data_IF_858155268611
#
_entry.id   IF_858155268611
#
_cell.length_a   1.000
_cell.length_b   1.000
_cell.length_c   1.000
_cell.angle_alpha   90.00
_cell.angle_beta   90.00
_cell.angle_gamma   90.00
#
_symmetry.space_group_name_H-M   'P 1'
#
loop_
_entity.id
_entity.type
_entity.pdbx_description
1 polymer ?
#
# COMPACT_ATOMS: atom_id res chain seq x y z
N UNK A 1 -4.52 8.35 -23.01
CA UNK A 1 -3.74 9.09 -22.28
C UNK A 1 -4.02 10.27 -21.48
N UNK A 2 -5.38 11.10 -22.20
CA UNK A 2 -5.65 11.81 -21.38
C UNK A 2 -5.93 11.96 -19.86
N UNK A 3 -6.67 10.31 -19.51
CA UNK A 3 -7.01 9.93 -18.46
C UNK A 3 -5.38 9.78 -17.35
N UNK A 4 -4.60 9.19 -17.83
CA UNK A 4 -3.26 9.19 -17.54
C UNK A 4 -2.45 10.79 -16.93
N UNK A 5 -2.73 11.59 -18.01
CA UNK A 5 -2.48 13.14 -17.45
C UNK A 5 -2.87 13.59 -16.83
N UNK A 6 -4.17 13.15 -16.42
CA UNK A 6 -4.94 14.35 -15.51
C UNK A 6 -4.90 13.13 -14.19
N UNK A 7 -4.94 12.05 -14.00
CA UNK A 7 -4.29 11.53 -13.11
C UNK A 7 -2.82 11.67 -12.38
N UNK A 8 -1.73 12.11 -13.10
CA UNK A 8 -0.68 12.97 -12.70
C UNK A 8 -1.06 14.37 -12.25
N UNK A 9 -1.84 15.28 -12.78
CA UNK A 9 -2.38 16.45 -12.15
C UNK A 9 -2.48 16.35 -10.84
N UNK A 10 -3.58 15.68 -10.84
CA UNK A 10 -4.20 15.04 -9.38
C UNK A 10 -3.91 14.81 -8.76
N UNK A 11 -2.92 14.01 -8.69
CA UNK A 11 -2.39 13.25 -7.51
C UNK A 11 -0.69 13.21 -7.81
N UNK A 12 -0.04 14.31 -7.38
CA UNK A 12 1.00 14.52 -7.68
C UNK A 12 2.11 14.19 -6.68
N UNK A 13 1.24 13.10 -5.82
CA UNK A 13 1.92 12.39 -3.98
C UNK A 13 2.08 11.09 -4.66
N UNK A 14 1.19 10.65 -5.44
CA UNK A 14 0.95 9.11 -5.72
C UNK A 14 1.74 8.57 -6.81
N UNK A 15 1.85 7.79 -6.54
CA UNK A 15 2.56 6.26 -7.90
C UNK A 15 1.19 6.31 -9.12
N UNK A 16 1.59 7.29 -10.06
CA UNK A 16 0.83 6.98 -11.65
C UNK A 16 1.43 6.59 -12.44
N UNK A 17 0.65 4.99 -12.57
CA UNK A 17 1.11 4.27 -13.54
C UNK A 17 0.47 4.00 -14.75
N UNK A 18 0.39 3.87 -15.70
CA UNK A 18 -0.15 2.99 -16.94
C UNK A 18 0.94 1.88 -17.40
N UNK A 19 0.58 0.41 -17.21
CA UNK A 19 1.03 -0.46 -17.48
C UNK A 19 0.19 -0.85 -19.17
N UNK A 20 1.05 -1.12 -20.06
CA UNK A 20 0.07 -1.73 -21.03
C UNK A 20 0.70 -3.42 -21.09
N UNK A 21 0.67 -4.61 -20.70
CA UNK A 21 1.27 -5.51 -21.31
C UNK A 21 0.05 -6.48 -22.00
N UNK A 22 1.15 -6.55 -23.12
CA UNK A 22 0.42 -7.65 -24.30
C UNK A 22 0.23 -8.74 -23.89
N UNK A 23 -1.11 -9.06 -24.42
CA UNK A 23 -1.86 -10.61 -23.96
C UNK A 23 -2.29 -10.29 -22.79
N UNK A 24 -2.18 -9.50 -21.85
CA UNK A 24 -2.72 -10.07 -20.65
C UNK A 24 -3.50 -8.23 -19.89
N UNK A 25 -2.99 -7.38 -20.38
CA UNK A 25 -4.27 -6.30 -20.93
C UNK A 25 -3.61 -4.83 -19.93
N UNK A 26 -4.40 -3.62 -20.28
CA UNK A 26 -4.11 -2.22 -19.78
C UNK A 26 -4.79 -1.91 -18.36
N UNK A 27 -3.12 -1.53 -17.33
CA UNK A 27 -4.05 -0.95 -16.07
C UNK A 27 -3.29 0.58 -16.00
N UNK A 28 -4.12 1.61 -15.35
CA UNK A 28 -3.86 1.90 -15.15
C UNK A 28 -4.25 2.61 -13.14
N UNK A 29 -3.32 3.31 -12.74
CA UNK A 29 -3.54 3.29 -11.26
C UNK A 29 -2.87 4.74 -10.53
N UNK A 30 -3.04 4.87 -9.73
CA UNK A 30 -2.59 6.26 -8.94
C UNK A 30 -2.36 5.38 -7.33
N UNK A 31 -1.20 5.16 -6.94
CA UNK A 31 -1.25 4.21 -5.55
C UNK A 31 -0.14 4.80 -4.58
N UNK A 32 -0.77 5.19 -3.46
CA UNK A 32 -0.47 6.10 -2.13
C UNK A 32 0.55 4.97 -1.67
N UNK A 33 1.07 3.98 -1.83
CA UNK A 33 1.17 2.64 -0.73
C UNK A 33 2.47 2.30 -1.15
N UNK A 34 3.41 2.83 -0.78
CA UNK A 34 5.06 2.62 -0.52
C UNK A 34 4.90 1.10 -0.12
N UNK A 35 5.21 0.11 -0.99
CA UNK A 35 5.95 -1.45 -0.86
C UNK A 35 7.20 -1.44 0.14
N UNK A 36 7.72 -1.02 -1.27
CA UNK A 36 9.71 -0.96 -1.13
C UNK A 36 10.44 0.23 -1.71
N UNK A 37 11.08 0.84 -1.31
CA UNK A 37 11.97 1.85 -2.11
C UNK A 37 13.71 1.20 -1.36
N UNK A 38 14.14 1.14 -2.48
CA UNK A 38 15.96 1.60 -2.51
C UNK A 38 16.43 1.86 -3.35
N UNK A 39 17.65 2.88 -2.53
CA UNK A 39 17.98 3.69 -2.96
C UNK A 39 19.51 3.84 -2.83
N UNK A 40 20.11 4.99 -2.88
CA UNK A 40 21.33 5.03 -2.50
C UNK A 40 21.48 5.48 -0.63
N UNK A 41 20.32 5.51 -0.34
CA UNK A 41 20.23 5.55 1.28
C UNK A 41 20.21 4.58 2.00
N UNK A 42 19.55 3.76 1.56
CA UNK A 42 19.12 2.14 1.91
C UNK A 42 18.00 2.26 1.09
N UNK A 43 16.95 0.89 2.31
CA UNK A 43 15.99 0.65 2.38
C UNK A 43 14.74 0.78 2.83
N UNK A 44 13.74 1.82 2.61
CA UNK A 44 11.93 2.03 2.69
C UNK A 44 10.94 1.67 2.72
N UNK A 45 9.89 1.18 3.66
CA UNK A 45 8.85 0.43 3.57
C UNK A 45 8.29 1.62 4.76
N UNK A 46 6.66 1.19 4.45
CA UNK A 46 5.79 1.91 5.47
C UNK A 46 4.69 0.79 5.50
N UNK A 47 4.17 1.56 6.99
CA UNK A 47 2.87 0.63 7.51
C UNK A 47 1.63 2.08 6.95
N UNK A 48 0.57 1.62 5.96
CA UNK A 48 -0.42 2.79 5.49
C UNK A 48 -1.39 1.85 5.75
N UNK A 49 -2.31 2.37 6.78
CA UNK A 49 -3.34 1.87 7.41
C UNK A 49 -4.50 3.15 7.69
N UNK A 50 -5.72 2.98 8.64
CA UNK A 50 -6.76 3.72 8.66
C UNK A 50 -6.99 4.77 7.37
N UNK A 51 -8.53 4.73 7.05
CA UNK A 51 -8.65 6.05 6.01
C UNK A 51 -10.15 6.76 6.92
N UNK A 52 -9.59 8.02 6.65
CA UNK A 52 -10.34 9.18 6.65
C UNK A 52 -10.94 9.90 5.78
N UNK A 53 -12.00 10.92 4.93
CA UNK A 53 -11.71 12.10 4.35
C UNK A 53 -10.91 13.26 4.53
N UNK A 54 -10.34 13.78 3.95
CA UNK A 54 -9.45 15.02 4.19
C UNK A 54 -10.88 15.57 4.72
N UNK A 55 -10.66 16.45 5.62
CA UNK A 55 -11.15 17.71 6.67
C UNK A 55 -11.14 18.40 5.20
N UNK A 56 -12.51 19.53 5.57
CA UNK A 56 -12.91 20.48 4.43
C UNK A 56 -11.81 21.51 4.16
N UNK A 57 -11.07 21.86 5.04
CA UNK A 57 -10.24 23.21 5.23
C UNK A 57 -8.71 22.32 4.70
N UNK A 58 -8.70 21.70 4.71
CA UNK A 58 -7.06 20.56 4.27
C UNK A 58 -6.35 20.51 5.26
N UNK A 59 -6.22 20.90 6.83
CA UNK A 59 -5.99 20.90 7.74
C UNK A 59 -5.61 19.51 8.81
N UNK A 60 -3.96 18.84 8.35
CA UNK A 60 -3.90 17.75 8.94
C UNK A 60 -3.58 17.71 10.34
N UNK A 61 -3.47 18.48 10.84
CA UNK A 61 -3.86 18.53 12.80
C UNK A 61 -5.05 18.82 12.92
N UNK A 62 -6.21 18.46 12.24
CA UNK A 62 -7.63 18.88 12.73
C UNK A 62 -8.11 17.09 12.92
N UNK A 63 -7.16 16.67 11.97
CA UNK A 63 -7.72 15.37 11.68
C UNK A 63 -8.26 14.33 13.53
N UNK A 64 -8.81 13.67 13.62
CA UNK A 64 -8.98 13.04 15.38
C UNK A 64 -9.23 11.76 14.40
N UNK A 65 -8.12 10.55 14.93
CA UNK A 65 -8.23 9.23 14.73
C UNK A 65 -9.53 8.50 15.94
N UNK A 66 -10.07 7.81 15.56
CA UNK A 66 -10.72 7.12 16.44
C UNK A 66 -9.99 5.99 16.99
N UNK A 67 -10.40 5.20 18.52
CA UNK A 67 -9.37 3.65 18.56
C UNK A 67 -9.65 3.01 17.57
N UNK A 68 -10.36 3.00 16.59
CA UNK A 68 -10.46 1.77 15.37
C UNK A 68 -9.69 2.14 14.75
N UNK A 69 -9.09 2.90 13.99
CA UNK A 69 -8.26 3.32 13.18
C UNK A 69 -6.80 3.55 13.69
N UNK A 70 -6.78 3.71 15.10
CA UNK A 70 -5.04 3.93 15.70
C UNK A 70 -5.06 2.10 16.01
N UNK A 71 -6.02 0.97 16.08
CA UNK A 71 -5.94 -0.07 16.56
C UNK A 71 -5.38 -0.86 14.84
N UNK A 72 -5.95 -0.40 14.39
CA UNK A 72 -6.07 -0.96 12.35
C UNK A 72 -4.46 -0.50 12.41
N UNK A 73 -4.37 0.58 12.46
CA UNK A 73 -2.58 1.20 12.25
C UNK A 73 -1.49 0.13 12.89
N UNK A 74 -2.20 0.31 14.17
CA UNK A 74 -0.94 -0.64 15.37
C UNK A 74 -0.72 -1.91 14.88
N UNK A 75 -1.71 -2.48 14.00
CA UNK A 75 -1.41 -4.14 13.65
C UNK A 75 -0.92 -4.21 12.43
N UNK A 76 -0.95 -3.14 11.54
CA UNK A 76 -0.25 -3.38 10.58
C UNK A 76 1.31 -2.88 10.92
N UNK A 77 1.58 -1.96 11.41
CA UNK A 77 3.01 -1.25 11.90
C UNK A 77 3.68 -2.24 12.84
N UNK A 78 2.90 -3.53 13.28
CA UNK A 78 3.24 -4.30 14.41
C UNK A 78 3.66 -5.63 13.29
N UNK A 79 2.96 -5.59 12.13
CA UNK A 79 3.29 -6.78 11.66
C UNK A 79 4.92 -6.79 10.85
N UNK A 80 5.00 -5.25 10.36
CA UNK A 80 6.36 -4.94 9.53
C UNK A 80 7.14 -5.24 10.84
N UNK A 81 6.97 -4.21 12.03
CA UNK A 81 8.14 -4.16 13.26
C UNK A 81 8.13 -6.11 13.25
N UNK A 82 7.45 -7.26 13.29
CA UNK A 82 7.97 -8.29 13.25
C UNK A 82 8.96 -9.27 12.18
N UNK A 83 8.67 -8.40 10.98
CA UNK A 83 9.60 -9.42 9.85
C UNK A 83 10.78 -8.61 10.39
N UNK A 84 10.77 -7.17 10.33
CA UNK A 84 12.37 -7.30 10.73
C UNK A 84 13.03 -7.54 11.96
N UNK A 85 12.34 -7.85 12.44
CA UNK A 85 12.87 -8.26 13.91
C UNK A 85 13.00 -10.04 13.51
N UNK A 86 12.25 -10.59 13.16
CA UNK A 86 12.48 -11.82 12.62
C UNK A 86 13.70 -12.27 11.77
N UNK A 87 13.82 -11.41 10.96
CA UNK A 87 14.91 -11.45 9.65
C UNK A 87 16.01 -10.71 10.35
N UNK A 88 16.24 -10.41 11.79
CA UNK A 88 17.18 -10.65 12.49
C UNK A 88 17.86 -8.85 11.98
N UNK A 89 17.47 -7.89 11.64
CA UNK A 89 17.39 -6.42 10.88
C UNK A 89 18.13 -5.74 12.44
N UNK A 90 19.08 -5.27 12.64
CA UNK A 90 19.41 -4.20 13.68
C UNK A 90 19.39 -2.94 13.04
N UNK A 91 19.05 -2.03 13.66
CA UNK A 91 19.05 -0.54 13.53
C UNK A 91 18.05 0.50 12.70
N UNK A 92 16.68 -0.82 12.58
CA UNK A 92 15.37 0.15 11.88
C UNK A 92 15.19 1.06 12.74
N UNK A 93 14.97 2.21 11.85
CA UNK A 93 14.15 3.48 11.89
C UNK A 93 12.76 3.59 11.87
N UNK A 94 12.05 3.30 12.89
CA UNK A 94 10.51 3.54 12.90
C UNK A 94 9.82 4.94 13.39
N UNK A 95 9.22 5.56 12.52
CA UNK A 95 8.72 7.11 12.83
C UNK A 95 7.41 6.88 12.58
N UNK A 96 6.54 7.54 13.34
CA UNK A 96 5.02 7.65 13.09
C UNK A 96 4.57 6.96 14.74
N UNK A 97 3.14 6.83 14.32
CA UNK A 97 2.12 6.86 13.33
C UNK A 97 2.05 8.46 12.64
N UNK A 98 1.99 9.09 11.81
CA UNK A 98 1.60 10.31 11.54
C UNK A 98 0.64 10.02 10.28
N UNK A 99 -0.33 11.50 10.30
CA UNK A 99 -1.43 11.89 9.20
C UNK A 99 -0.88 12.35 7.94
N UNK A 100 -0.73 11.54 6.90
CA UNK A 100 -0.63 11.70 5.95
C UNK A 100 -1.70 11.79 4.99
N UNK A 101 -1.47 13.12 3.98
CA UNK A 101 -2.55 13.02 2.47
C UNK A 101 -2.13 12.24 1.34
N UNK A 102 -3.59 11.52 1.18
CA UNK A 102 -3.71 10.53 -0.35
C UNK A 102 -5.04 10.94 -0.94
N UNK A 103 -4.50 12.16 -1.83
CA UNK A 103 -5.52 12.36 -2.50
C UNK A 103 -6.71 13.29 -1.55
N UNK A 104 -7.99 13.01 -1.85
CA UNK A 104 -8.81 13.16 -0.91
C UNK A 104 -9.71 12.54 0.47
N UNK A 105 -8.36 11.58 0.65
CA UNK A 105 -8.51 11.19 2.48
C UNK A 105 -7.21 11.16 2.89
N UNK A 106 -7.36 10.89 4.18
CA UNK A 106 -6.13 11.07 5.17
C UNK A 106 -5.69 9.37 5.30
N UNK A 107 -4.70 9.62 5.60
CA UNK A 107 -4.17 8.09 6.68
C UNK A 107 -2.98 8.20 7.51
N UNK A 108 -3.29 7.14 8.66
CA UNK A 108 -1.96 6.84 9.65
C UNK A 108 -0.80 6.16 8.55
N UNK A 109 0.50 6.81 8.88
CA UNK A 109 1.62 6.13 8.21
C UNK A 109 2.62 6.00 9.47
N UNK A 110 3.45 4.65 9.53
CA UNK A 110 4.22 4.25 10.09
C UNK A 110 5.24 4.17 8.69
N UNK A 111 6.50 4.66 8.77
CA UNK A 111 7.55 4.84 7.71
C UNK A 111 8.76 4.10 9.20
N UNK A 112 9.15 3.02 8.18
CA UNK A 112 10.73 2.02 8.69
C UNK A 112 11.96 2.25 7.56
N UNK A 113 12.87 2.66 7.99
CA UNK A 113 14.16 2.78 7.24
C UNK A 113 14.73 1.96 7.67
N UNK A 114 15.98 1.32 6.88
CA UNK A 114 16.83 0.34 7.31
C UNK A 114 18.19 0.63 6.03
N UNK A 115 19.61 0.97 6.93
CA UNK A 115 20.43 1.17 6.20
C UNK A 115 21.53 -0.25 6.18
N UNK A 116 21.90 -0.94 5.15
CA UNK A 116 23.01 -2.32 5.32
C UNK A 116 23.89 -2.04 3.83
N UNK A 117 24.70 -2.53 4.14
CA UNK A 117 25.98 -2.91 3.15
C UNK A 117 24.77 -3.57 2.27
N UNK A 118 25.57 -3.70 0.54
CA UNK A 118 25.45 -4.76 -0.63
C UNK A 118 26.61 -5.84 0.07
N UNK A 119 25.93 -7.14 -0.17
CA UNK A 119 24.37 -7.19 -0.79
C UNK A 119 23.31 -7.73 0.04
N UNK A 120 23.84 -7.25 1.61
CA UNK A 120 22.70 -7.89 2.61
C UNK A 120 21.63 -6.77 2.07
N UNK A 121 21.70 -5.74 1.52
CA UNK A 121 20.35 -4.83 1.94
C UNK A 121 19.30 -5.95 0.50
N UNK A 122 19.84 -5.99 -0.74
CA UNK A 122 18.72 -6.87 -1.85
C UNK A 122 18.68 -8.05 -1.16
N UNK A 123 19.21 -8.50 -0.39
CA UNK A 123 18.31 -9.79 0.27
C UNK A 123 17.71 -9.40 1.45
N UNK A 124 17.42 -8.65 2.03
CA UNK A 124 16.43 -8.27 2.33
C UNK A 124 15.62 -7.72 1.72
N UNK A 125 15.49 -7.26 0.85
CA UNK A 125 14.49 -6.48 -0.29
C UNK A 125 13.60 -8.02 -1.10
N UNK A 126 14.27 -8.77 -1.28
CA UNK A 126 14.00 -9.77 -1.55
C UNK A 126 13.09 -11.07 -1.17
N UNK A 127 13.69 -10.91 0.22
CA UNK A 127 12.90 -11.47 1.44
C UNK A 127 11.51 -10.88 1.88
N UNK A 128 11.24 -9.46 1.67
CA UNK A 128 10.50 -8.34 2.01
C UNK A 128 9.44 -8.81 1.19
N UNK A 129 9.83 -8.60 -0.49
CA UNK A 129 8.70 -8.81 -1.26
C UNK A 129 8.09 -10.39 -1.53
N UNK A 130 8.76 -11.51 -0.91
CA UNK A 130 8.43 -12.53 -0.79
C UNK A 130 7.44 -12.60 0.93
N UNK A 131 7.67 -12.06 1.57
CA UNK A 131 7.52 -12.34 2.98
C UNK A 131 6.03 -11.77 3.38
N UNK A 132 6.51 -10.49 3.16
CA UNK A 132 5.23 -9.13 3.48
C UNK A 132 4.23 -9.39 2.00
N UNK A 133 4.29 -9.65 0.79
CA UNK A 133 3.70 -9.52 0.16
C UNK A 133 2.35 -10.91 0.07
N UNK A 134 0.99 -10.74 0.14
CA UNK A 134 0.41 -9.61 0.38
C UNK A 134 0.24 -9.03 1.58
N UNK A 135 0.29 -7.63 1.83
CA UNK A 135 0.70 -7.18 3.37
C UNK A 135 -0.39 -7.32 4.18
N UNK A 136 -0.48 -7.00 5.40
CA UNK A 136 -1.83 -7.27 6.14
C UNK A 136 -2.62 -6.27 5.86
N UNK A 137 -2.40 -4.76 5.23
CA UNK A 137 -3.42 -4.29 4.96
C UNK A 137 -4.17 -4.29 3.85
N UNK A 138 -3.56 -5.65 2.85
CA UNK A 138 -4.36 -5.75 1.61
C UNK A 138 -4.84 -7.01 1.53
N UNK A 139 -4.59 -7.99 2.79
CA UNK A 139 -4.89 -9.58 2.85
C UNK A 139 -5.34 -9.81 4.40
N UNK A 140 -4.72 -9.47 4.79
CA UNK A 140 -5.22 -9.92 7.04
C UNK A 140 -4.16 -10.54 7.20
N UNK A 141 -4.71 -10.40 8.47
CA UNK A 141 -3.88 -11.72 9.51
C UNK A 141 -4.80 -12.56 10.15
N UNK A 142 -4.23 -13.89 10.53
CA UNK A 142 -2.65 -14.55 9.96
C UNK A 142 -3.01 -14.47 8.32
N UNK A 143 -1.85 -14.23 7.72
CA UNK A 143 -2.09 -14.36 5.72
C UNK A 143 -2.63 -15.35 5.53
N UNK A 144 -2.51 -16.09 5.62
CA UNK A 144 -2.73 -17.65 4.95
C UNK A 144 -3.96 -17.64 5.13
N UNK A 145 -4.84 -17.62 6.43
CA UNK A 145 -5.93 -17.80 7.15
C UNK A 145 -7.06 -16.54 6.28
N UNK A 146 -6.58 -15.11 5.83
CA UNK A 146 -7.25 -13.74 5.64
C UNK A 146 -6.89 -14.15 3.90
N UNK A 147 -6.41 -15.08 3.49
CA UNK A 147 -5.93 -15.23 2.00
C UNK A 147 -7.12 -16.45 1.44
N UNK A 148 -7.02 -16.96 2.28
CA UNK A 148 -8.36 -18.10 1.82
C UNK A 148 -9.53 -17.49 2.38
N UNK A 149 -9.73 -17.02 3.04
CA UNK A 149 -11.09 -16.17 3.39
C UNK A 149 -11.46 -15.20 1.96
N UNK A 150 -10.85 -14.20 1.84
CA UNK A 150 -10.64 -13.70 0.51
C UNK A 150 -10.91 -14.34 -0.37
N UNK A 151 -10.17 -15.16 -1.36
CA UNK A 151 -10.31 -16.59 -2.25
C UNK A 151 -11.82 -16.61 -2.18
N UNK A 152 -12.36 -17.04 -0.77
CA UNK A 152 -13.13 -18.05 -1.16
C UNK A 152 -14.50 -17.01 -0.98
N UNK A 153 -14.58 -16.15 -0.85
CA UNK A 153 -16.11 -15.36 -0.36
C UNK A 153 -15.88 -13.94 -1.56
N UNK A 154 -14.51 -13.14 -1.94
CA UNK A 154 -15.06 -11.78 -3.10
C UNK A 154 -15.72 -12.41 -4.10
N UNK A 155 -15.83 -13.75 -4.99
CA UNK A 155 -16.29 -14.12 -6.21
C UNK A 155 -15.88 -13.58 -7.50
N UNK A 156 -15.16 -12.89 -7.16
CA UNK A 156 -13.93 -12.52 -8.92
C UNK A 156 -12.34 -12.71 -8.55
N UNK A 157 -11.94 -12.78 -9.62
CA UNK A 157 -10.46 -12.37 -9.19
C UNK A 157 -9.80 -11.70 -9.24
N UNK A 158 -9.01 -11.17 -8.28
CA UNK A 158 -8.21 -9.77 -8.20
C UNK A 158 -7.32 -9.28 -8.89
N UNK A 159 -7.15 -10.17 -9.68
CA UNK A 159 -5.77 -10.02 -11.00
C UNK A 159 -4.30 -9.02 -10.43
N UNK A 160 -4.62 -8.43 -10.77
CA UNK A 160 -3.20 -7.46 -10.67
C UNK A 160 -3.69 -6.21 -9.08
N UNK A 161 -5.34 -6.03 -8.58
CA UNK A 161 -5.34 -5.85 -7.70
C UNK A 161 -4.89 -5.70 -6.40
N UNK A 162 -4.56 -5.13 -5.48
CA UNK A 162 -3.71 -5.72 -4.45
C UNK A 162 -2.55 -6.20 -4.61
N UNK A 163 -1.89 -6.60 -6.03
CA UNK A 163 -0.18 -7.26 -6.03
C UNK A 163 0.68 -5.74 -5.86
N UNK A 164 1.63 -5.50 -6.39
CA UNK A 164 2.79 -4.40 -6.53
C UNK A 164 3.09 -4.31 -7.99
N UNK A 165 3.87 -2.95 -8.12
CA UNK A 165 4.16 -2.59 -9.55
C UNK A 165 4.97 -1.54 -8.69
N UNK A 166 6.43 -1.38 -9.94
CA UNK A 166 6.84 0.12 -9.87
C UNK A 166 8.29 -0.21 -10.84
N UNK A 167 9.30 1.23 -11.11
CA UNK A 167 10.72 0.75 -11.33
C UNK A 167 11.08 -0.14 -10.23
N UNK A 168 12.36 -0.66 -10.97
CA UNK A 168 13.31 -1.87 -10.53
C UNK A 168 14.43 -1.48 -11.26
N UNK A 169 15.41 -0.81 -10.24
CA UNK A 169 16.89 -0.75 -10.97
C UNK A 169 16.99 0.22 -11.69
N UNK A 170 15.87 1.65 -11.89
CA UNK A 170 16.18 2.64 -12.89
C UNK A 170 17.10 3.76 -12.36
N UNK A 171 17.94 4.31 -12.44
CA UNK A 171 19.12 4.74 -12.17
C UNK A 171 19.50 4.28 -10.95
N UNK A 172 19.78 3.03 -10.55
CA UNK A 172 20.59 2.69 -9.11
C UNK A 172 19.16 2.75 -8.48
N UNK A 173 17.60 2.76 -8.66
CA UNK A 173 16.59 3.17 -7.80
C UNK A 173 15.82 2.13 -7.85
N UNK A 174 15.15 1.39 -7.15
CA UNK A 174 13.77 0.60 -7.01
C UNK A 174 12.68 0.87 -6.21
N UNK A 175 11.61 1.44 -6.42
CA UNK A 175 10.56 1.69 -5.90
C UNK A 175 9.19 1.42 -6.18
N UNK A 176 8.94 0.02 -5.38
CA UNK A 176 7.56 -0.34 -6.01
C UNK A 176 6.50 0.09 -4.89
N UNK A 177 5.25 -0.06 -5.22
CA UNK A 177 3.98 0.45 -4.87
C UNK A 177 3.06 -0.92 -4.41
N UNK A 178 2.12 -0.76 -3.63
CA UNK A 178 1.32 -1.96 -3.52
C UNK A 178 0.03 -1.32 -5.04
N UNK A 179 -0.71 -2.16 -5.50
CA UNK A 179 -1.38 -1.92 -6.63
C UNK A 179 -3.15 -1.47 -6.20
N UNK A 180 -3.24 -0.33 -5.45
CA UNK A 180 -4.50 -0.08 -5.15
C UNK A 180 -4.46 1.39 -5.69
N UNK A 181 -6.19 1.39 -5.79
CA UNK A 181 -6.70 2.67 -5.98
C UNK A 181 -6.47 2.61 -7.51
N UNK A 182 -6.07 1.77 -8.63
CA UNK A 182 -6.43 1.36 -9.30
C UNK A 182 -8.01 0.83 -10.59
N UNK A 183 -7.36 0.61 -11.77
CA UNK A 183 -8.72 0.18 -12.83
C UNK A 183 -8.25 -0.75 -13.81
N UNK A 184 -8.67 -1.74 -14.40
CA UNK A 184 -8.43 -2.77 -15.49
C UNK A 184 -9.07 -1.87 -16.28
N UNK A 185 -8.30 -1.48 -17.75
CA UNK A 185 -9.01 -0.57 -19.29
C UNK A 185 -9.22 -1.78 -19.99
N UNK A 186 -10.26 -2.14 -20.55
CA UNK A 186 -11.13 -2.73 -21.78
C UNK A 186 -10.99 -1.60 -22.75
N UNK A 187 -11.16 -2.41 -23.68
CA UNK A 187 -11.24 -1.47 -25.16
C UNK A 187 -12.70 -0.21 -25.06
N UNK A 188 -14.08 -0.63 -24.21
CA UNK A 188 -14.94 0.06 -24.29
C UNK A 188 -15.51 0.46 -22.64
N UNK A 189 -14.84 -0.16 -21.45
CA UNK A 189 -15.27 -0.39 -20.43
C UNK A 189 -13.98 -0.41 -19.20
N UNK A 190 -14.29 -0.04 -17.87
CA UNK A 190 -13.04 -0.17 -17.03
C UNK A 190 -13.51 -1.46 -16.25
N UNK A 191 -12.85 -1.73 -15.46
CA UNK A 191 -13.00 -2.50 -13.88
C UNK A 191 -12.36 -1.85 -12.78
N UNK A 192 -12.87 -1.18 -11.92
CA UNK A 192 -12.67 -0.78 -10.72
C UNK A 192 -12.08 -1.60 -9.33
N UNK A 193 -11.17 -1.10 -9.15
CA UNK A 193 -11.14 -1.86 -7.64
C UNK A 193 -10.80 -1.12 -6.29
N UNK A 194 -11.76 -1.45 -5.72
CA UNK A 194 -11.70 -1.15 -4.33
C UNK A 194 -11.77 -1.92 -2.83
N UNK A 195 -11.49 -1.94 -1.43
CA UNK A 195 -11.53 -2.17 -0.54
C UNK A 195 -11.14 -1.87 0.74
N UNK A 196 -11.70 -2.13 1.73
CA UNK A 196 -11.42 -1.70 3.22
C UNK A 196 -10.99 -2.89 4.24
N UNK A 197 -10.53 -2.80 5.40
CA UNK A 197 -9.99 -3.49 5.92
C UNK A 197 -11.29 -3.69 7.49
N UNK A 198 -11.17 -5.23 7.55
CA UNK A 198 -12.35 -5.37 8.17
C UNK A 198 -12.00 -5.94 9.39
N UNK A 199 -12.30 -5.69 10.41
CA UNK A 199 -12.09 -6.17 12.16
C UNK A 199 -13.24 -6.18 12.84
N UNK A 200 -13.01 -7.01 13.67
CA UNK A 200 -14.27 -7.58 14.90
C UNK A 200 -14.91 -6.59 15.60
N UNK A 201 -14.59 -5.37 14.76
CA UNK A 201 -15.64 -4.04 15.75
C UNK A 201 -15.90 -2.98 14.23
N UNK A 202 -15.78 -3.28 13.08
CA UNK A 202 -15.99 -3.08 11.81
C UNK A 202 -17.91 -3.15 12.00
N UNK A 203 -18.24 -1.98 11.10
CA UNK A 203 -19.93 -1.97 11.12
C UNK A 203 -19.77 -1.87 9.59
N UNK A 204 -20.62 -2.72 9.02
CA UNK A 204 -20.94 -3.16 7.52
C UNK A 204 -21.18 -2.03 6.70
N UNK A 205 -22.10 -0.88 7.20
CA UNK A 205 -22.72 -0.10 6.57
C UNK A 205 -21.27 1.02 6.30
N UNK A 206 -20.84 1.32 7.11
CA UNK A 206 -19.76 1.74 6.94
C UNK A 206 -18.79 1.63 6.67
N UNK A 207 -17.88 0.30 6.49
CA UNK A 207 -17.17 -0.42 5.35
C UNK A 207 -17.38 0.03 3.95
N UNK A 208 -18.86 -0.27 4.09
CA UNK A 208 -19.57 -0.05 2.70
C UNK A 208 -19.46 1.86 1.74
N UNK A 209 -19.21 2.35 2.76
CA UNK A 209 -18.96 3.84 2.37
C UNK A 209 -17.66 4.36 2.24
N UNK A 210 -16.66 3.94 2.80
CA UNK A 210 -15.29 4.18 2.87
C UNK A 210 -14.69 4.11 1.36
#
# INVERSE_FOLDING_TARGET
MATFAHLCAAYPRAFVSLIAIPGVGTWLGASPELLLSIDTYGLSTVALAATQALPHNGDLEAVRWSRKEIEEQALVSSYIRSFFRDAGVAGVRERGPETVQAGNVVHLQTRFDVHLPEPQLQLLATTMLTSLHPTSAVCGMPKDRALAFILANEGYDRSFYSGFLGPVNISGQTRLHVNLRCMQLHDASASLFVGGGITAISDADDEWRE
#
